data_IF_090034188897
#
_entry.id   IF_090034188897
#
_cell.length_a   1.000
_cell.length_b   1.000
_cell.length_c   1.000
_cell.angle_alpha   90.00
_cell.angle_beta   90.00
_cell.angle_gamma   90.00
#
_symmetry.space_group_name_H-M   'P 1'
#
loop_
_entity.id
_entity.type
_entity.pdbx_description
1 polymer ?
#
# COMPACT_ATOMS: atom_id res chain seq x y z
N UNK A 1 -4.51 11.06 -15.39
CA UNK A 1 -5.57 11.14 -14.94
C UNK A 1 -5.58 10.31 -13.61
N UNK A 2 -6.23 10.78 -12.75
CA UNK A 2 -6.22 10.11 -11.16
C UNK A 2 -7.27 9.92 -10.44
N UNK A 3 -7.21 8.92 -9.77
CA UNK A 3 -8.88 8.55 -9.14
C UNK A 3 -9.75 9.68 -8.97
N UNK A 4 -9.57 10.91 -8.52
CA UNK A 4 -9.94 11.82 -8.02
C UNK A 4 -10.76 12.42 -9.62
N UNK A 5 -10.15 12.79 -10.64
CA UNK A 5 -10.48 12.79 -12.06
C UNK A 5 -11.87 12.01 -12.76
N UNK A 6 -11.51 10.38 -12.06
CA UNK A 6 -12.53 9.80 -12.67
C UNK A 6 -13.74 9.94 -11.63
N UNK A 7 -13.29 10.11 -10.38
CA UNK A 7 -15.00 10.12 -9.98
C UNK A 7 -15.49 11.43 -9.98
N UNK A 8 -14.92 12.54 -10.61
CA UNK A 8 -15.56 13.82 -11.07
C UNK A 8 -16.24 13.69 -12.37
N UNK A 9 -15.70 12.67 -13.08
CA UNK A 9 -16.53 12.52 -14.26
C UNK A 9 -17.82 11.46 -14.57
N UNK A 10 -17.88 10.55 -13.20
CA UNK A 10 -18.63 9.67 -12.32
C UNK A 10 -19.88 10.87 -11.71
N UNK A 11 -19.61 11.98 -11.34
CA UNK A 11 -20.17 12.61 -10.69
C UNK A 11 -21.25 13.51 -11.75
N UNK A 12 -19.88 14.04 -13.05
CA UNK A 12 -20.59 14.36 -13.84
C UNK A 12 -21.32 14.17 -15.06
N UNK A 13 -21.44 12.30 -15.33
CA UNK A 13 -22.56 11.72 -15.66
C UNK A 13 -23.78 11.37 -15.17
N UNK A 14 -23.66 11.79 -13.86
CA UNK A 14 -24.98 12.04 -12.86
C UNK A 14 -25.25 10.31 -12.62
N UNK A 15 -24.04 9.78 -12.37
CA UNK A 15 -24.46 8.25 -11.57
C UNK A 15 -23.93 8.37 -10.26
N UNK A 16 -25.68 8.06 -9.62
CA UNK A 16 -25.54 8.57 -8.09
C UNK A 16 -25.90 7.50 -7.10
N UNK A 17 -25.78 5.85 -7.74
CA UNK A 17 -25.62 4.89 -7.14
C UNK A 17 -24.56 4.63 -6.12
N UNK A 18 -24.74 4.11 -5.07
CA UNK A 18 -23.25 3.74 -3.92
C UNK A 18 -22.17 3.21 -4.60
N UNK A 19 -21.37 3.84 -4.43
CA UNK A 19 -19.81 3.24 -4.95
C UNK A 19 -18.54 3.60 -3.96
N UNK A 20 -17.50 3.13 -4.10
CA UNK A 20 -16.39 3.43 -3.27
C UNK A 20 -15.70 4.77 -3.92
N UNK A 21 -15.54 5.55 -3.31
CA UNK A 21 -14.59 6.78 -3.94
C UNK A 21 -13.47 6.94 -3.54
N UNK A 22 -12.54 7.43 -4.18
CA UNK A 22 -10.93 7.85 -3.50
C UNK A 22 -11.34 8.43 -2.03
N UNK A 23 -11.83 9.33 -1.92
CA UNK A 23 -12.14 9.62 -0.40
C UNK A 23 -12.32 8.77 0.80
N UNK A 24 -12.71 7.66 0.09
CA UNK A 24 -13.41 6.21 1.11
C UNK A 24 -11.99 5.44 1.63
N UNK A 25 -11.20 5.28 0.20
CA UNK A 25 -9.96 4.87 0.23
C UNK A 25 -8.95 5.18 0.88
N UNK A 26 -8.97 6.55 0.90
CA UNK A 26 -7.88 7.25 2.18
C UNK A 26 -8.51 7.27 3.31
N UNK A 27 -9.59 7.18 3.45
CA UNK A 27 -10.07 7.22 5.02
C UNK A 27 -10.29 6.40 5.90
N UNK A 28 -10.18 5.19 5.25
CA UNK A 28 -10.38 3.72 6.25
C UNK A 28 -9.12 3.58 6.15
N UNK A 29 -7.85 4.31 6.09
CA UNK A 29 -6.42 3.96 6.56
C UNK A 29 -5.86 4.17 7.41
N UNK A 30 -5.88 3.86 8.93
CA UNK A 30 -5.55 4.45 10.02
C UNK A 30 -4.26 4.34 10.37
N UNK A 31 -2.94 3.57 9.39
CA UNK A 31 -1.72 3.74 9.43
C UNK A 31 -0.96 3.67 8.63
N UNK A 32 0.60 3.94 8.26
CA UNK A 32 1.20 3.97 7.09
C UNK A 32 2.58 3.49 7.43
N UNK A 33 3.61 2.30 7.43
CA UNK A 33 4.65 2.30 7.73
C UNK A 33 5.42 1.92 6.46
N UNK A 34 6.55 2.34 6.48
CA UNK A 34 7.42 2.09 5.61
C UNK A 34 8.95 1.32 5.97
N UNK A 35 9.60 0.29 4.75
CA UNK A 35 11.15 0.27 5.44
C UNK A 35 11.34 -0.83 4.24
N UNK A 36 12.58 -1.12 4.28
CA UNK A 36 13.44 -1.94 2.83
C UNK A 36 13.73 -3.01 3.42
N UNK A 37 13.62 -3.84 2.25
CA UNK A 37 14.06 -5.36 2.67
C UNK A 37 15.27 -5.42 3.40
N UNK A 38 15.95 -4.76 3.31
CA UNK A 38 17.20 -4.49 4.14
C UNK A 38 17.24 -3.91 5.39
N UNK A 39 16.08 -3.05 6.00
CA UNK A 39 16.03 -3.06 7.39
C UNK A 39 15.15 -4.32 8.12
N UNK A 40 14.05 -5.01 7.52
CA UNK A 40 13.55 -6.23 7.37
C UNK A 40 14.58 -7.44 7.96
N UNK A 41 15.93 -7.29 7.08
CA UNK A 41 16.99 -8.05 7.19
C UNK A 41 17.66 -7.97 8.52
N UNK A 42 17.98 -7.08 8.86
CA UNK A 42 18.78 -5.88 9.73
C UNK A 42 17.92 -6.48 11.37
N UNK A 43 16.63 -6.25 11.32
CA UNK A 43 15.92 -6.28 12.18
C UNK A 43 15.23 -8.15 12.84
N UNK A 44 15.88 -9.14 11.88
CA UNK A 44 16.14 -10.36 12.33
C UNK A 44 16.73 -10.83 13.57
N UNK A 45 15.75 -11.40 14.46
CA UNK A 45 16.89 -11.90 15.92
C UNK A 45 17.59 -12.81 15.51
N UNK A 46 17.63 -13.63 14.17
CA UNK A 46 19.26 -13.98 13.67
C UNK A 46 20.73 -13.50 13.42
N UNK A 47 19.94 -12.27 12.73
CA UNK A 47 20.97 -11.36 12.71
C UNK A 47 21.86 -10.52 13.67
N UNK A 48 20.50 -10.07 14.77
CA UNK A 48 21.31 -9.41 16.28
C UNK A 48 21.65 -10.86 17.00
N UNK A 49 22.09 -11.96 16.96
CA UNK A 49 22.65 -12.63 17.37
C UNK A 49 24.47 -13.04 16.90
N UNK A 50 24.67 -12.67 15.76
CA UNK A 50 25.73 -12.34 15.13
C UNK A 50 26.69 -11.45 15.79
N UNK A 51 28.34 -12.03 16.35
CA UNK A 51 29.28 -11.32 16.87
C UNK A 51 29.87 -10.52 15.68
N UNK A 52 29.80 -10.70 14.52
CA UNK A 52 29.66 -10.40 13.09
C UNK A 52 28.96 -10.42 12.18
N UNK A 53 27.67 -9.31 11.74
CA UNK A 53 26.69 -10.09 10.91
C UNK A 53 26.71 -9.41 9.64
N UNK A 54 26.39 -10.10 8.91
CA UNK A 54 26.45 -10.31 7.37
C UNK A 54 25.63 -9.33 7.16
N UNK A 55 26.68 -8.33 5.74
CA UNK A 55 25.59 -7.26 5.17
C UNK A 55 24.33 -7.35 4.95
N UNK A 56 23.48 -6.84 4.16
CA UNK A 56 22.33 -7.29 3.50
C UNK A 56 22.23 -7.33 2.44
N UNK A 57 21.85 -8.17 1.88
CA UNK A 57 22.16 -8.02 0.23
C UNK A 57 21.55 -6.99 -0.35
N UNK A 58 22.58 -6.02 -1.36
CA UNK A 58 22.10 -5.00 -2.27
C UNK A 58 20.55 -5.00 -2.83
N UNK A 59 19.88 -6.15 -3.38
CA UNK A 59 18.80 -6.07 -3.93
C UNK A 59 17.48 -6.30 -2.65
N UNK A 60 17.88 -6.14 -1.32
CA UNK A 60 17.37 -5.88 -0.02
C UNK A 60 17.45 -4.49 0.06
N UNK A 61 18.20 -3.28 -0.08
CA UNK A 61 18.20 -2.01 -0.19
C UNK A 61 17.28 -1.23 -0.97
N UNK A 62 16.80 -2.09 -2.20
CA UNK A 62 16.53 -1.80 -3.29
C UNK A 62 14.64 -1.76 -3.20
N UNK A 63 14.57 -2.41 -2.16
CA UNK A 63 12.93 -3.13 -2.33
C UNK A 63 12.60 -2.53 -0.96
N UNK A 64 11.29 -1.37 -1.60
CA UNK A 64 10.64 -0.86 -0.65
C UNK A 64 9.19 -1.06 -0.33
N UNK A 65 8.95 -1.50 0.82
CA UNK A 65 7.62 -2.16 1.26
C UNK A 65 7.22 -0.78 2.24
N UNK A 66 5.79 -0.69 2.09
CA UNK A 66 4.51 0.08 2.25
C UNK A 66 3.56 -1.35 3.35
N UNK A 67 3.53 -0.57 4.61
CA UNK A 67 2.20 -1.55 4.83
C UNK A 67 1.38 -0.17 5.53
N UNK A 68 -0.45 -0.80 5.21
CA UNK A 68 -1.09 0.08 5.17
C UNK A 68 -2.03 -0.90 6.33
N UNK A 69 -2.04 0.20 7.99
CA UNK A 69 -3.10 -0.60 8.69
C UNK A 69 -4.19 -0.40 8.33
N UNK A 70 -5.42 -0.53 8.03
CA UNK A 70 -7.24 -0.44 8.20
C UNK A 70 -7.54 -0.10 9.44
N UNK A 71 -9.11 0.94 9.21
CA UNK A 71 -9.42 0.76 10.41
C UNK A 71 -10.00 -0.51 11.26
N UNK A 72 -10.20 -1.60 10.94
CA UNK A 72 -10.55 -2.86 11.03
C UNK A 72 -9.85 -3.68 11.59
N UNK A 73 -8.12 -2.94 11.28
CA UNK A 73 -6.86 -3.43 12.18
C UNK A 73 -6.72 -5.32 10.67
N UNK A 74 -7.45 -4.89 9.61
CA UNK A 74 -6.68 -5.49 8.29
C UNK A 74 -5.20 -4.62 8.19
N UNK A 75 -4.52 -5.23 7.51
CA UNK A 75 -3.04 -5.03 6.64
C UNK A 75 -3.29 -5.32 5.47
N UNK A 76 -2.70 -4.03 4.23
CA UNK A 76 -2.36 -4.24 3.43
C UNK A 76 -1.21 -3.53 2.81
N UNK A 77 -0.49 -4.62 1.88
CA UNK A 77 0.87 -4.35 1.78
C UNK A 77 1.16 -3.73 0.02
N UNK A 78 2.26 -3.17 -0.11
CA UNK A 78 2.10 -2.72 -0.95
C UNK A 78 4.20 -2.87 -1.48
N UNK A 79 4.71 -2.77 -2.82
CA UNK A 79 6.16 -2.95 -2.92
C UNK A 79 6.59 -2.26 -4.29
N UNK A 80 7.95 -1.97 -4.28
CA UNK A 80 8.32 -0.69 -4.93
C UNK A 80 9.89 -1.58 -5.39
N UNK A 81 9.85 -2.39 -6.17
CA UNK A 81 11.53 -3.21 -6.40
C UNK A 81 12.40 -2.27 -7.47
N UNK A 82 13.41 -0.99 -6.99
CA UNK A 82 14.01 -0.42 -7.91
C UNK A 82 14.76 -1.90 -8.94
N UNK A 83 14.97 -1.71 -10.15
CA UNK A 83 15.80 -2.54 -10.95
C UNK A 83 16.92 -1.85 -11.02
N UNK A 84 17.84 -0.74 -10.42
CA UNK A 84 18.67 -0.52 -10.03
C UNK A 84 19.67 0.38 -9.48
N UNK A 85 20.20 -0.16 -8.49
CA UNK A 85 20.84 1.12 -7.40
C UNK A 85 21.00 2.53 -8.14
N UNK A 86 21.44 2.80 -8.88
CA UNK A 86 21.62 4.21 -9.27
C UNK A 86 20.51 5.50 -9.36
N UNK A 87 19.21 4.50 -9.74
CA UNK A 87 17.89 5.06 -10.26
C UNK A 87 17.53 4.97 -8.55
N UNK A 88 18.01 4.40 -7.51
CA UNK A 88 17.05 4.24 -6.84
C UNK A 88 17.16 5.58 -5.67
N UNK A 89 15.67 6.19 -5.48
CA UNK A 89 15.21 7.01 -4.85
C UNK A 89 14.48 6.96 -3.92
N UNK A 90 14.81 6.95 -2.65
CA UNK A 90 13.65 6.40 -1.65
C UNK A 90 12.47 7.29 -1.43
N UNK A 91 12.28 8.01 -1.95
CA UNK A 91 10.91 8.87 -1.72
C UNK A 91 10.00 8.17 -2.67
N UNK A 92 10.72 8.20 -4.03
CA UNK A 92 9.57 7.43 -4.86
C UNK A 92 8.97 6.18 -4.78
N UNK A 93 10.16 5.41 -4.14
CA UNK A 93 9.90 3.85 -3.57
C UNK A 93 8.84 4.32 -2.73
N UNK A 94 8.42 5.30 -2.03
CA UNK A 94 8.09 4.78 -0.85
C UNK A 94 6.54 5.04 -1.53
N UNK A 95 6.44 6.09 -2.37
CA UNK A 95 5.26 6.67 -3.31
C UNK A 95 5.02 5.26 -4.49
N UNK A 96 5.15 4.55 -4.94
CA UNK A 96 5.43 3.27 -5.59
C UNK A 96 4.34 2.46 -4.98
N UNK A 97 5.22 2.60 -3.59
CA UNK A 97 4.47 1.16 -2.85
C UNK A 97 3.55 1.02 -2.14
N UNK A 98 2.85 2.45 -1.51
CA UNK A 98 2.13 3.18 -1.34
C UNK A 98 0.94 2.86 -2.93
N UNK A 99 1.16 3.41 -3.54
CA UNK A 99 -0.10 3.18 -4.74
C UNK A 99 -0.45 1.61 -4.93
N UNK A 100 0.72 1.28 -4.83
CA UNK A 100 0.32 -0.64 -4.64
C UNK A 100 -0.56 -1.00 -3.84
N UNK A 101 0.29 -0.27 -2.35
CA UNK A 101 -0.92 -1.01 -1.46
C UNK A 101 -2.35 -0.49 -1.71
N UNK A 102 -2.66 0.56 -2.08
CA UNK A 102 -4.01 1.33 -2.23
C UNK A 102 -5.05 1.10 -2.70
N UNK A 103 -4.50 0.02 -4.63
CA UNK A 103 -4.61 -0.69 -5.36
C UNK A 103 -5.25 -1.97 -4.79
N UNK A 104 -4.78 -2.29 -3.72
CA UNK A 104 -5.50 -3.67 -3.54
C UNK A 104 -6.76 -3.34 -1.82
N UNK A 105 -6.55 -1.90 -1.54
CA UNK A 105 -7.66 -1.75 -0.72
C UNK A 105 -9.13 -1.36 -2.14
N UNK A 106 -8.64 -1.28 -3.09
CA UNK A 106 -10.36 -0.94 -3.98
C UNK A 106 -11.39 -2.15 -3.75
N UNK A 107 -10.44 -3.26 -4.25
CA UNK A 107 -11.63 -4.32 -4.53
C UNK A 107 -11.91 -4.85 -3.08
N UNK A 108 -11.05 -4.34 -1.96
CA UNK A 108 -11.67 -5.11 -0.55
C UNK A 108 -13.05 -4.38 -0.19
N UNK A 109 -12.66 -2.74 -0.30
CA UNK A 109 -14.25 -1.92 -0.10
C UNK A 109 -15.40 -1.97 -0.93
N UNK A 110 -14.84 -2.10 -2.13
CA UNK A 110 -15.74 -2.85 -3.38
C UNK A 110 -16.39 -4.06 -2.89
N UNK A 111 -16.40 -4.97 -2.21
CA UNK A 111 -16.45 -6.57 -2.09
C UNK A 111 -17.33 -5.85 -0.63
N UNK A 112 -16.87 -5.35 0.01
CA UNK A 112 -17.76 -5.38 1.15
C UNK A 112 -18.98 -3.86 0.97
N UNK A 113 -18.77 -3.17 0.03
CA UNK A 113 -20.07 -2.20 -0.37
C UNK A 113 -21.16 -3.24 -1.06
N UNK A 114 -20.62 -4.17 -2.03
CA UNK A 114 -21.50 -5.37 -2.22
C UNK A 114 -22.14 -6.34 -1.73
N UNK A 115 -21.18 -6.64 -0.57
CA UNK A 115 -22.04 -7.56 0.77
C UNK A 115 -23.19 -6.53 1.37
N UNK A 116 -22.44 -5.67 2.02
CA UNK A 116 -23.64 -4.70 2.31
C UNK A 116 -25.24 -4.15 2.11
N UNK A 117 -24.86 -4.25 0.67
CA UNK A 117 -26.14 -4.09 -0.18
C UNK A 117 -27.07 -5.14 -0.53
N UNK A 118 -26.15 -6.12 -0.44
CA UNK A 118 -26.60 -7.88 -0.40
C UNK A 118 -27.51 -8.08 0.91
N UNK A 119 -27.04 -7.70 2.26
CA UNK A 119 -27.57 -8.09 3.70
C UNK A 119 -28.86 -6.69 3.94
N UNK A 120 -28.91 -5.73 3.41
CA UNK A 120 -29.78 -5.08 3.56
C UNK A 120 -31.42 -5.39 2.68
N UNK A 121 -30.98 -6.40 1.71
CA UNK A 121 -32.15 -6.39 0.86
C UNK A 121 -33.17 -7.38 2.02
#
# INVERSE_FOLDING_TARGET
MTDMDIEKEIVAKGKTAARVTPERIEAVISGEFYFTGADGYRSSPLWLKQEEPEPAPQSLELLTFCVLVLENGYTVTGESACASPENFDPEIGRKIARQNAIAKIWPLEGYLLKQQLHEVK
#
